data_IF_488566261180
#
_entry.id   IF_488566261180
#
_cell.length_a   1.000
_cell.length_b   1.000
_cell.length_c   1.000
_cell.angle_alpha   90.00
_cell.angle_beta   90.00
_cell.angle_gamma   90.00
#
_symmetry.space_group_name_H-M   'P 1'
#
loop_
_entity.id
_entity.type
_entity.pdbx_description
1 polymer ?
#
# COMPACT_ATOMS: atom_id res chain seq x y z
N UNK A 1 -7.75 0.53 7.99
CA UNK A 1 -8.02 2.15 6.88
C UNK A 1 -7.87 1.97 5.70
N UNK A 2 -8.00 3.20 5.04
CA UNK A 2 -8.17 3.13 3.34
C UNK A 2 -7.46 4.00 2.89
N UNK A 3 -6.26 3.54 1.69
CA UNK A 3 -5.50 4.55 1.18
C UNK A 3 -5.93 4.39 -0.41
N UNK A 4 -5.20 5.35 -1.39
CA UNK A 4 -4.99 5.45 -2.54
C UNK A 4 -3.92 5.15 -2.86
N UNK A 5 -3.35 4.03 -3.73
CA UNK A 5 -1.88 3.57 -4.05
C UNK A 5 -2.07 4.43 -5.49
N UNK A 6 -1.08 5.63 -6.00
CA UNK A 6 -0.69 5.44 -7.41
C UNK A 6 0.28 4.85 -7.89
N UNK A 7 -0.02 3.80 -8.95
CA UNK A 7 0.60 3.01 -9.75
C UNK A 7 0.57 3.95 -10.68
N UNK A 8 1.94 3.53 -11.60
CA UNK A 8 2.08 4.14 -13.20
C UNK A 8 1.21 3.30 -13.57
N UNK A 9 0.41 2.29 -13.79
CA UNK A 9 -0.55 1.60 -14.42
C UNK A 9 -1.94 2.31 -13.78
N UNK A 10 -2.12 2.93 -13.21
CA UNK A 10 -3.43 3.16 -12.46
C UNK A 10 -3.40 3.40 -11.07
N UNK A 11 -4.95 4.15 -10.07
CA UNK A 11 -5.22 3.94 -9.14
C UNK A 11 -5.54 2.64 -8.09
N UNK A 12 -4.66 2.01 -7.34
CA UNK A 12 -5.11 1.02 -6.46
C UNK A 12 -5.98 1.51 -5.25
N UNK A 13 -6.69 0.82 -4.83
CA UNK A 13 -7.25 1.02 -3.79
C UNK A 13 -7.23 -0.08 -2.55
N UNK A 14 -6.06 0.58 -1.44
CA UNK A 14 -5.90 -0.86 -0.42
C UNK A 14 -6.67 -0.26 0.53
N UNK A 15 -7.09 -1.44 1.40
CA UNK A 15 -7.96 -1.58 2.50
C UNK A 15 -7.26 -2.77 3.61
N UNK A 16 -7.81 -2.62 4.92
CA UNK A 16 -7.37 -2.60 6.16
C UNK A 16 -7.76 -2.96 7.20
N UNK A 17 -7.85 -4.06 7.64
CA UNK A 17 -8.43 -4.21 9.04
C UNK A 17 -7.28 -4.62 10.08
N UNK A 18 -7.20 -3.99 10.97
CA UNK A 18 -6.05 -4.74 12.37
C UNK A 18 -6.80 -5.81 13.08
N UNK A 19 -8.20 -5.18 13.06
CA UNK A 19 -10.02 -5.60 13.82
C UNK A 19 -9.98 -7.14 13.66
N UNK A 20 -9.73 -7.21 12.10
CA UNK A 20 -10.70 -8.31 11.25
C UNK A 20 -9.02 -9.14 10.44
N UNK A 21 -8.05 -8.68 10.77
CA UNK A 21 -6.84 -9.11 10.26
C UNK A 21 -6.85 -9.14 8.78
N UNK A 22 -7.39 -7.93 8.08
CA UNK A 22 -7.65 -8.22 6.67
C UNK A 22 -6.82 -7.14 5.76
N UNK A 23 -6.16 -7.57 4.67
CA UNK A 23 -5.29 -6.74 3.92
C UNK A 23 -5.95 -6.73 2.65
N UNK A 24 -6.83 -6.10 1.62
CA UNK A 24 -7.00 -5.94 0.42
C UNK A 24 -6.50 -5.04 -0.53
N UNK A 25 -6.80 -5.02 -1.72
CA UNK A 25 -5.75 -4.62 -2.74
C UNK A 25 -6.76 -4.71 -4.03
N UNK A 26 -7.63 -3.82 -4.40
CA UNK A 26 -8.19 -3.33 -5.90
C UNK A 26 -7.83 -2.61 -6.74
N UNK A 27 -7.73 -2.53 -8.21
CA UNK A 27 -7.54 -1.78 -9.29
C UNK A 27 -8.96 -0.78 -9.54
N UNK A 28 -8.83 0.09 -9.98
CA UNK A 28 -9.85 1.12 -10.64
C UNK A 28 -10.85 0.17 -10.73
N UNK A 29 -10.82 -0.89 -11.18
CA UNK A 29 -12.36 -0.77 -11.98
C UNK A 29 -12.99 -2.10 -10.58
N UNK A 30 -12.44 -2.05 -9.49
CA UNK A 30 -12.85 -2.89 -7.90
C UNK A 30 -12.62 -4.41 -8.69
N UNK A 31 -11.23 -4.48 -9.24
CA UNK A 31 -11.08 -6.12 -9.54
C UNK A 31 -9.89 -6.53 -8.15
N UNK A 32 -10.03 -7.07 -7.70
CA UNK A 32 -9.08 -7.49 -6.10
C UNK A 32 -7.71 -8.09 -6.81
N UNK A 33 -6.74 -7.09 -6.54
CA UNK A 33 -5.29 -7.82 -7.19
C UNK A 33 -4.29 -8.48 -6.18
N UNK A 34 -5.02 -8.23 -4.59
CA UNK A 34 -4.63 -9.29 -3.33
C UNK A 34 -5.52 -9.37 -2.58
N UNK A 35 -5.69 -9.95 -2.19
CA UNK A 35 -6.37 -10.19 -0.45
C UNK A 35 -5.55 -11.06 0.46
N UNK A 36 -6.09 -10.70 1.72
CA UNK A 36 -5.31 -11.75 2.83
C UNK A 36 -6.18 -11.33 4.03
N UNK A 37 -6.63 -12.80 4.66
CA UNK A 37 -7.68 -12.68 5.79
C UNK A 37 -6.79 -13.44 6.49
N UNK A 38 -7.69 -13.26 8.10
CA UNK A 38 -6.75 -13.84 9.23
C UNK A 38 -5.06 -13.86 9.97
N UNK A 39 -4.69 -12.53 9.09
CA UNK A 39 -3.58 -11.91 9.79
C UNK A 39 -3.85 -11.83 11.52
N UNK A 40 -2.75 -11.55 11.80
CA UNK A 40 -2.81 -11.37 13.46
C UNK A 40 -2.89 -9.65 12.94
N UNK A 41 -3.12 -8.79 14.43
CA UNK A 41 -3.14 -7.37 14.44
C UNK A 41 -1.71 -6.69 13.97
N UNK A 42 -0.81 -7.44 15.18
CA UNK A 42 0.90 -6.68 14.40
C UNK A 42 1.19 -6.81 13.03
N UNK A 43 1.23 -8.32 12.63
CA UNK A 43 1.35 -8.39 11.44
C UNK A 43 0.43 -7.48 10.14
N UNK A 44 -0.69 -6.97 10.50
CA UNK A 44 -1.33 -5.71 9.53
C UNK A 44 -0.96 -4.73 9.78
N UNK A 45 -0.63 -4.20 10.93
CA UNK A 45 -0.32 -2.58 11.74
C UNK A 45 1.49 -2.72 11.01
N UNK A 46 1.99 -3.85 10.99
CA UNK A 46 3.43 -3.72 10.52
C UNK A 46 3.30 -3.69 8.78
N UNK A 47 2.45 -3.94 7.91
CA UNK A 47 2.03 -3.72 6.64
C UNK A 47 1.87 -1.98 6.50
N UNK A 48 0.55 -2.10 7.27
CA UNK A 48 0.24 -0.29 7.23
C UNK A 48 1.51 0.26 7.20
N UNK A 49 2.77 0.49 8.21
CA UNK A 49 3.78 1.28 8.63
C UNK A 49 4.56 1.13 7.12
N UNK A 50 4.69 -0.09 7.07
CA UNK A 50 5.82 -0.46 5.55
C UNK A 50 5.00 0.02 4.60
N UNK A 51 3.96 -0.06 4.23
CA UNK A 51 2.87 0.97 3.18
C UNK A 51 3.67 2.34 3.43
N UNK A 52 3.05 2.98 4.11
CA UNK A 52 3.25 4.12 4.78
C UNK A 52 4.89 4.56 4.10
N UNK A 53 5.77 4.05 4.69
CA UNK A 53 7.40 4.41 4.60
C UNK A 53 7.38 4.15 3.08
N UNK A 54 6.90 3.40 2.58
CA UNK A 54 6.85 2.79 0.54
C UNK A 54 6.93 4.37 0.23
N UNK A 55 5.32 4.67 0.06
CA UNK A 55 4.66 5.84 -0.44
C UNK A 55 5.10 6.95 -0.35
N UNK A 56 5.46 7.28 1.17
CA UNK A 56 6.04 8.60 1.40
C UNK A 56 7.56 8.98 1.13
N UNK A 57 8.28 7.77 0.68
CA UNK A 57 9.68 8.06 0.15
C UNK A 57 9.94 8.23 -0.98
N UNK A 58 8.71 7.21 -1.96
CA UNK A 58 9.07 6.99 -3.16
C UNK A 58 8.63 8.45 -3.89
N UNK A 59 8.22 9.49 -2.73
CA UNK A 59 7.71 10.89 -2.89
C UNK A 59 9.31 11.63 -3.04
N UNK A 60 10.28 11.29 -2.69
CA UNK A 60 11.65 11.70 -2.61
C UNK A 60 12.00 11.76 -3.92
N UNK A 61 12.08 12.41 -5.06
CA UNK A 61 12.68 12.32 -6.81
C UNK A 61 14.16 12.06 -6.44
N UNK A 62 14.67 11.21 -7.06
CA UNK A 62 16.02 10.66 -7.60
C UNK A 62 16.37 12.00 -7.80
N UNK A 63 17.35 12.89 -6.62
CA UNK A 63 18.11 13.85 -6.83
C UNK A 63 19.52 13.56 -6.57
N UNK A 64 19.98 12.14 -7.15
CA UNK A 64 21.26 11.19 -6.89
C UNK A 64 22.26 11.16 -7.60
N UNK A 65 21.77 11.35 -9.02
CA UNK A 65 22.12 10.85 -10.53
C UNK A 65 21.84 11.94 -11.79
N UNK A 66 22.02 13.38 -11.37
CA UNK A 66 22.84 14.36 -12.22
C UNK A 66 23.78 15.26 -11.83
N UNK A 67 24.96 14.63 -11.53
CA UNK A 67 26.23 15.70 -11.50
C UNK A 67 26.90 14.61 -11.74
N UNK A 68 27.35 14.38 -12.85
CA UNK A 68 28.67 13.86 -13.71
C UNK A 68 29.26 15.10 -14.71
#
# INVERSE_FOLDING_TARGET
>A
MEWIWEQPVGRWKVQTSRRDGTVRVQDEKGRILLERENMSEAAVKMIEENFLNIVANEKKPHQDLMFQ
#
